data_IF_501136032951
#
_entry.id   IF_501136032951
#
_cell.length_a   1.000
_cell.length_b   1.000
_cell.length_c   1.000
_cell.angle_alpha   90.00
_cell.angle_beta   90.00
_cell.angle_gamma   90.00
#
_symmetry.space_group_name_H-M   'P 1'
#
loop_
_entity.id
_entity.type
_entity.pdbx_description
1 polymer ?
#
# COMPACT_ATOMS: atom_id res chain seq x y z
N UNK A 1 -21.50 62.36 -6.54
CA UNK A 1 -22.19 61.14 -6.13
C UNK A 1 -22.46 61.17 -4.72
N UNK A 2 -23.92 61.46 -3.95
CA UNK A 2 -22.98 61.58 -2.31
C UNK A 2 -22.85 60.49 -1.37
N UNK A 3 -22.07 60.50 -0.35
CA UNK A 3 -21.45 59.73 0.65
C UNK A 3 -22.57 58.44 0.74
N UNK A 4 -23.75 58.63 1.00
CA UNK A 4 -24.49 57.34 1.01
C UNK A 4 -24.87 56.55 -0.34
N UNK A 5 -24.39 56.85 -1.31
CA UNK A 5 -24.45 55.43 -2.46
C UNK A 5 -23.19 55.02 -2.53
N UNK A 6 -21.79 55.69 -1.68
CA UNK A 6 -20.77 55.14 -1.66
C UNK A 6 -20.98 53.49 -0.55
N UNK A 7 -21.72 53.89 0.53
CA UNK A 7 -21.84 52.76 2.00
C UNK A 7 -22.73 52.15 1.48
N UNK A 8 -24.21 52.34 0.35
CA UNK A 8 -24.74 51.36 0.07
C UNK A 8 -24.42 50.29 -1.09
N UNK A 9 -23.44 50.77 -1.59
CA UNK A 9 -22.75 49.31 -2.84
C UNK A 9 -21.59 48.79 -2.19
N UNK A 10 -20.79 49.08 -0.58
CA UNK A 10 -20.48 48.61 -0.10
C UNK A 10 -20.77 47.34 0.30
N UNK A 11 -21.40 47.71 1.26
CA UNK A 11 -22.71 46.64 2.20
C UNK A 11 -23.59 45.71 0.92
N UNK A 12 -23.74 45.95 -0.23
CA UNK A 12 -23.99 45.23 -0.99
C UNK A 12 -23.39 44.23 -1.70
N UNK A 13 -22.07 44.53 -1.51
CA UNK A 13 -20.85 43.93 -2.21
C UNK A 13 -20.44 43.11 -0.77
N UNK A 14 -20.78 43.16 0.24
CA UNK A 14 -20.67 42.49 1.38
C UNK A 14 -21.82 41.37 1.42
N UNK A 15 -23.08 41.60 1.43
CA UNK A 15 -23.80 40.40 1.61
C UNK A 15 -23.70 39.68 0.25
N UNK A 16 -23.25 39.58 -0.86
CA UNK A 16 -23.29 38.91 -2.13
C UNK A 16 -21.77 37.87 -1.85
N UNK A 17 -21.26 38.05 -1.19
CA UNK A 17 -19.94 37.21 -0.38
C UNK A 17 -20.25 36.59 0.67
N UNK A 18 -21.71 36.95 1.23
CA UNK A 18 -21.89 35.86 1.98
C UNK A 18 -22.58 34.31 1.56
N UNK A 19 -23.15 34.61 0.39
CA UNK A 19 -24.31 33.27 -0.29
C UNK A 19 -23.21 32.30 -0.78
N UNK A 20 -21.82 31.51 -0.45
CA UNK A 20 -21.87 30.13 -0.94
C UNK A 20 -22.38 29.49 -0.07
N UNK A 21 -24.01 29.12 0.01
CA UNK A 21 -23.68 27.77 1.20
C UNK A 21 -23.00 26.18 -0.29
N UNK A 22 -21.47 26.60 0.12
CA UNK A 22 -21.02 25.03 0.15
C UNK A 22 -21.76 24.25 1.43
N UNK A 23 -22.63 23.95 0.44
CA UNK A 23 -23.33 21.98 1.28
C UNK A 23 -22.16 21.28 1.31
N UNK A 24 -21.48 21.66 2.48
CA UNK A 24 -20.76 20.79 3.60
C UNK A 24 -21.46 19.27 3.62
N UNK A 25 -21.77 18.22 3.00
CA UNK A 25 -22.46 17.26 3.73
C UNK A 25 -21.21 16.79 4.72
N UNK A 26 -21.79 16.86 6.00
CA UNK A 26 -21.07 16.83 7.25
C UNK A 26 -22.04 15.22 8.05
N UNK A 27 -21.60 14.40 7.53
CA UNK A 27 -22.03 12.86 8.38
C UNK A 27 -20.67 12.45 9.57
N UNK A 28 -21.06 13.04 10.61
CA UNK A 28 -20.57 12.45 11.88
C UNK A 28 -20.12 11.17 12.17
N UNK A 29 -18.77 10.53 12.21
CA UNK A 29 -19.01 9.59 13.02
C UNK A 29 -18.74 9.09 14.60
N UNK A 30 -19.32 8.50 15.04
CA UNK A 30 -19.58 7.85 16.58
C UNK A 30 -18.76 8.86 18.01
N UNK A 31 -17.31 8.81 16.94
CA UNK A 31 -15.97 9.30 17.98
C UNK A 31 -15.59 10.63 17.81
N UNK A 32 -16.42 11.81 16.96
CA UNK A 32 -15.40 12.99 16.94
C UNK A 32 -14.85 13.13 15.37
N UNK A 33 -14.70 11.97 14.80
CA UNK A 33 -14.19 12.22 13.43
C UNK A 33 -15.28 12.79 13.05
N UNK A 34 -14.89 13.36 11.65
CA UNK A 34 -15.71 14.05 10.60
C UNK A 34 -14.88 13.50 9.15
N UNK A 35 -15.78 13.67 8.31
CA UNK A 35 -15.69 12.79 6.70
C UNK A 35 -15.48 14.18 6.21
N UNK A 36 -14.65 14.38 4.87
CA UNK A 36 -14.96 15.64 4.20
C UNK A 36 -14.38 14.94 3.23
N UNK A 37 -15.45 15.26 2.02
CA UNK A 37 -15.18 15.30 0.29
C UNK A 37 -14.23 16.37 0.25
N UNK A 38 -12.86 15.99 -0.69
CA UNK A 38 -11.98 16.77 -0.98
C UNK A 38 -12.22 16.85 -3.04
N UNK A 39 -12.06 15.44 -3.25
CA UNK A 39 -12.47 15.94 -4.83
C UNK A 39 -13.62 14.50 -5.09
N UNK A 40 -14.91 15.32 -5.99
CA UNK A 40 -15.67 14.37 -6.53
C UNK A 40 -15.15 12.83 -7.20
N UNK A 41 -13.89 13.36 -7.95
CA UNK A 41 -13.33 12.11 -8.95
C UNK A 41 -12.09 12.84 -9.04
N UNK A 42 -10.60 11.70 -8.77
CA UNK A 42 -9.79 12.08 -9.59
C UNK A 42 -9.38 11.42 -10.74
N UNK A 43 -10.28 11.19 -11.26
CA UNK A 43 -10.46 10.42 -12.90
C UNK A 43 -9.50 8.81 -12.88
N UNK A 44 -9.06 8.05 -11.63
CA UNK A 44 -8.73 6.98 -11.93
C UNK A 44 -9.02 6.61 -10.44
N UNK A 45 -9.11 5.05 -10.59
CA UNK A 45 -9.25 3.97 -9.22
C UNK A 45 -7.72 4.31 -8.36
N UNK A 46 -7.46 4.58 -6.94
CA UNK A 46 -6.66 4.50 -6.31
C UNK A 46 -6.24 3.17 -5.81
N UNK A 47 -6.17 1.80 -6.80
CA UNK A 47 -5.75 0.65 -6.20
C UNK A 47 -4.44 0.73 -5.61
N UNK A 48 -3.06 1.50 -5.88
CA UNK A 48 -2.33 2.42 -4.64
C UNK A 48 -2.29 3.49 -4.77
N UNK A 49 -2.12 3.87 -3.36
CA UNK A 49 -2.00 5.10 -2.99
C UNK A 49 -0.69 4.96 -1.92
N UNK A 50 0.12 6.65 -1.97
CA UNK A 50 1.49 6.62 -1.10
C UNK A 50 1.50 7.78 -0.92
N UNK A 51 1.28 8.56 0.48
CA UNK A 51 1.70 10.01 1.11
C UNK A 51 3.17 9.86 0.64
N UNK A 52 3.75 11.01 0.76
CA UNK A 52 5.03 11.43 0.40
C UNK A 52 5.58 12.53 1.48
N UNK A 53 6.94 12.90 1.76
CA UNK A 53 7.44 13.75 2.78
C UNK A 53 6.91 15.45 2.52
N UNK A 54 6.25 15.88 1.21
CA UNK A 54 6.19 16.85 0.65
C UNK A 54 4.50 17.25 0.99
N UNK A 55 3.78 16.67 1.59
CA UNK A 55 2.16 16.54 1.52
C UNK A 55 1.22 16.05 -0.13
N UNK A 56 2.38 15.59 -0.17
CA UNK A 56 1.22 14.87 -1.50
C UNK A 56 1.32 13.24 -1.93
N UNK A 57 0.12 13.16 -2.73
CA UNK A 57 -0.67 11.63 -2.71
C UNK A 57 -0.04 11.37 -4.00
N UNK A 58 0.84 10.05 -4.29
CA UNK A 58 0.99 9.74 -4.99
C UNK A 58 -0.40 8.48 -5.52
N UNK A 59 -1.25 8.36 -6.38
CA UNK A 59 -2.03 7.28 -6.59
C UNK A 59 -2.00 7.22 -8.19
N UNK A 60 -2.56 5.50 -8.54
CA UNK A 60 -2.02 5.00 -9.44
C UNK A 60 -3.58 3.25 -9.34
N UNK A 61 -3.67 3.26 -10.64
CA UNK A 61 -4.35 2.22 -11.12
C UNK A 61 -3.52 1.52 -12.29
N UNK A 62 -4.07 0.08 -12.72
CA UNK A 62 -3.74 -0.55 -13.63
C UNK A 62 -4.04 0.23 -15.08
N UNK A 63 -3.52 -0.13 -15.95
CA UNK A 63 -3.55 0.21 -17.43
C UNK A 63 -4.09 -0.62 -18.45
N UNK A 64 -4.05 -2.03 -18.06
CA UNK A 64 -5.09 -3.01 -18.90
C UNK A 64 -6.35 -3.62 -19.00
N UNK A 65 -6.79 -2.25 -18.15
CA UNK A 65 -8.27 -2.33 -18.24
C UNK A 65 -9.22 -1.03 -19.23
N UNK A 66 -8.40 -0.81 -19.52
CA UNK A 66 -8.76 0.35 -20.85
C UNK A 66 -9.04 2.13 -20.45
N UNK A 67 -9.36 3.08 -20.75
CA UNK A 67 -9.09 4.52 -20.75
C UNK A 67 -9.54 4.83 -19.49
N UNK A 68 -8.50 6.25 -18.69
CA UNK A 68 -9.12 6.31 -17.45
C UNK A 68 -10.08 7.78 -17.45
N UNK A 69 -10.79 8.08 -16.71
CA UNK A 69 -11.39 9.53 -16.89
C UNK A 69 -10.68 10.68 -16.87
N UNK A 70 -9.35 10.65 -16.71
CA UNK A 70 -8.52 11.67 -16.84
C UNK A 70 -7.57 11.99 -18.08
N UNK A 71 -7.40 12.48 -18.59
CA UNK A 71 -6.66 12.62 -20.16
C UNK A 71 -5.69 13.03 -19.59
N UNK A 72 -4.25 12.91 -20.32
CA UNK A 72 -3.21 12.83 -20.19
C UNK A 72 -2.90 14.93 -21.04
N UNK A 73 -1.70 15.28 -21.11
CA UNK A 73 -1.75 16.43 -20.80
C UNK A 73 -1.85 16.63 -23.03
N UNK A 74 -1.95 17.66 -23.61
CA UNK A 74 -2.35 17.58 -25.27
C UNK A 74 -1.00 17.27 -26.08
N UNK A 75 -1.18 16.10 -27.07
CA UNK A 75 0.16 15.79 -27.65
C UNK A 75 0.88 14.24 -26.66
N UNK A 76 0.50 14.32 -25.51
CA UNK A 76 1.10 13.00 -24.57
C UNK A 76 0.44 11.71 -24.49
N UNK A 77 0.22 10.85 -25.25
CA UNK A 77 -0.53 9.64 -25.10
C UNK A 77 0.82 8.32 -24.66
N UNK A 78 0.49 7.10 -23.95
CA UNK A 78 1.16 6.37 -23.60
C UNK A 78 1.03 4.85 -24.77
N UNK A 79 2.19 4.89 -25.34
CA UNK A 79 2.09 3.73 -26.27
C UNK A 79 2.99 2.49 -26.10
N UNK A 80 1.93 1.17 -25.12
CA UNK A 80 2.88 0.53 -25.07
C UNK A 80 2.43 -0.91 -26.33
N UNK A 81 2.90 -1.85 -26.65
CA UNK A 81 2.64 -2.81 -27.56
C UNK A 81 2.06 -4.23 -26.49
N UNK A 82 2.37 -4.21 -25.37
CA UNK A 82 2.06 -5.03 -24.05
C UNK A 82 0.89 -5.19 -23.94
N UNK A 83 0.24 -4.00 -23.47
CA UNK A 83 -0.99 -3.75 -23.03
C UNK A 83 -2.00 -4.00 -23.32
N UNK A 84 -2.86 -5.04 -22.80
CA UNK A 84 -4.00 -6.09 -23.50
C UNK A 84 -5.19 -4.81 -23.81
N UNK A 85 -5.18 -3.75 -23.16
CA UNK A 85 -6.82 -2.99 -23.26
C UNK A 85 -6.28 -1.58 -24.85
N UNK A 86 -5.13 -1.56 -23.82
CA UNK A 86 -5.13 -0.09 -25.52
C UNK A 86 -3.50 0.04 -25.35
N UNK A 87 -3.01 -0.02 -27.01
CA UNK A 87 -1.82 0.02 -27.84
C UNK A 87 -1.35 1.24 -27.43
N UNK A 88 -2.68 2.70 -27.61
CA UNK A 88 -2.25 3.57 -27.87
C UNK A 88 -3.48 4.19 -26.82
N UNK A 89 -2.47 4.71 -25.79
CA UNK A 89 -3.66 5.20 -24.94
C UNK A 89 -3.73 6.91 -24.39
N UNK A 90 -4.36 7.83 -24.45
CA UNK A 90 -4.18 9.42 -24.16
C UNK A 90 -4.50 9.27 -22.71
N UNK A 91 -5.03 9.45 -21.79
CA UNK A 91 -5.21 8.87 -20.50
C UNK A 91 -4.45 8.71 -19.80
N UNK A 92 -4.82 8.98 -18.25
CA UNK A 92 -3.60 8.81 -17.17
C UNK A 92 -3.83 7.81 -16.40
N UNK A 93 -3.34 6.76 -15.77
CA UNK A 93 -2.78 5.68 -14.95
C UNK A 93 -2.97 6.08 -13.55
N UNK A 94 -1.83 7.19 -13.55
CA UNK A 94 -1.51 7.72 -11.86
C UNK A 94 -1.82 9.16 -11.98
N UNK A 95 -2.05 9.55 -10.97
CA UNK A 95 -1.90 11.04 -10.27
C UNK A 95 -0.79 11.05 -9.17
N UNK A 96 -0.86 12.69 -9.42
CA UNK A 96 -0.04 13.53 -8.41
C UNK A 96 -0.99 14.02 -7.38
N UNK A 97 -1.69 14.23 -6.24
CA UNK A 97 -2.61 14.80 -5.33
C UNK A 97 -1.81 15.93 -4.35
N UNK A 98 -2.35 16.67 -4.47
CA UNK A 98 -1.48 18.04 -3.77
C UNK A 98 -2.44 18.58 -2.56
N UNK A 99 -1.85 17.83 -0.98
CA UNK A 99 -3.25 17.67 0.30
C UNK A 99 -3.78 19.15 0.13
N UNK A 100 -2.75 20.07 0.31
CA UNK A 100 -3.12 21.53 0.98
C UNK A 100 -3.62 22.33 -0.39
N UNK A 101 -3.46 22.58 -1.70
CA UNK A 101 -4.48 22.74 -2.21
C UNK A 101 -5.59 21.98 -2.92
N UNK A 102 -5.82 21.34 -2.65
CA UNK A 102 -6.76 20.12 -3.36
C UNK A 102 -6.70 20.00 -4.57
N UNK A 103 -5.54 20.06 -4.96
CA UNK A 103 -4.82 19.58 -6.63
C UNK A 103 -5.03 18.46 -7.37
N UNK A 104 -5.28 17.55 -8.29
CA UNK A 104 -3.78 16.91 -8.58
C UNK A 104 -3.73 17.08 -10.31
N UNK A 105 -3.04 16.29 -10.62
CA UNK A 105 -2.07 16.62 -12.34
C UNK A 105 -1.91 15.16 -12.06
N UNK A 106 -2.54 14.63 -13.91
CA UNK A 106 -2.23 13.67 -14.17
C UNK A 106 -0.57 13.04 -14.00
N UNK A 107 -0.25 12.11 -13.41
CA UNK A 107 1.20 11.15 -14.66
C UNK A 107 0.94 9.71 -15.31
N UNK A 108 1.86 9.95 -16.22
CA UNK A 108 2.20 9.02 -16.82
C UNK A 108 3.27 7.79 -16.42
N UNK A 109 2.34 6.70 -16.54
CA UNK A 109 3.22 5.14 -15.99
C UNK A 109 3.00 4.36 -16.93
N UNK A 110 3.97 3.73 -17.84
CA UNK A 110 4.67 3.54 -19.04
C UNK A 110 4.08 1.83 -18.83
N UNK A 111 3.96 1.31 -17.90
CA UNK A 111 4.10 -0.14 -18.02
C UNK A 111 3.13 -1.08 -16.37
N UNK A 112 2.45 -1.86 -16.98
CA UNK A 112 1.32 -2.19 -16.00
C UNK A 112 1.85 -2.44 -14.43
N UNK A 113 1.08 -1.53 -13.26
CA UNK A 113 1.63 -1.48 -11.79
C UNK A 113 0.44 -2.70 -11.51
N UNK A 114 -0.71 -3.60 -11.87
CA UNK A 114 -1.70 -4.16 -11.57
C UNK A 114 -0.58 -5.33 -10.09
N UNK A 115 -1.42 -5.00 -8.92
CA UNK A 115 -1.02 -5.98 -7.99
C UNK A 115 0.55 -5.66 -7.77
N UNK A 116 1.39 -4.51 -7.86
CA UNK A 116 2.65 -4.17 -7.62
C UNK A 116 2.90 -4.14 -5.95
N UNK A 117 4.37 -3.46 -5.61
CA UNK A 117 4.21 -2.54 -4.49
C UNK A 117 5.58 -1.65 -4.46
N UNK A 118 5.73 -0.82 -3.46
CA UNK A 118 6.75 0.20 -3.31
C UNK A 118 6.97 0.72 -1.73
N UNK A 119 8.00 1.19 -1.99
CA UNK A 119 8.12 2.21 -0.48
C UNK A 119 8.40 3.26 -1.19
N UNK A 120 8.83 4.33 0.22
CA UNK A 120 9.53 5.60 -0.24
C UNK A 120 10.59 5.30 0.42
N UNK A 121 11.66 6.30 -0.75
CA UNK A 121 12.83 6.36 0.19
C UNK A 121 13.43 7.48 0.78
N UNK A 122 14.13 7.38 1.79
CA UNK A 122 14.68 8.54 2.59
C UNK A 122 15.06 9.68 1.88
N UNK A 123 15.26 10.01 0.60
CA UNK A 123 14.85 10.79 -0.17
C UNK A 123 14.17 11.65 -0.54
N UNK A 124 13.14 10.68 -0.27
CA UNK A 124 11.37 11.35 -0.33
C UNK A 124 10.60 10.59 -2.10
N UNK A 125 11.62 9.99 -2.62
CA UNK A 125 11.38 9.18 -4.12
C UNK A 125 10.63 7.71 -3.32
N UNK A 126 9.33 8.08 -4.26
CA UNK A 126 8.84 6.20 -4.23
C UNK A 126 9.29 5.99 -5.30
N UNK A 127 9.74 4.72 -5.10
CA UNK A 127 9.95 3.57 -5.78
C UNK A 127 9.18 2.48 -5.54
N UNK A 128 8.51 1.92 -6.50
CA UNK A 128 7.54 0.96 -7.37
C UNK A 128 8.31 0.06 -7.94
N UNK A 129 7.64 -1.38 -7.63
CA UNK A 129 8.43 -2.71 -7.97
C UNK A 129 7.85 -3.51 -8.57
N UNK A 130 7.47 -4.11 -9.44
CA UNK A 130 6.76 -5.21 -9.93
C UNK A 130 5.26 -4.73 -10.79
N UNK A 131 4.41 -5.51 -10.94
CA UNK A 131 3.41 -5.05 -11.70
C UNK A 131 2.89 -6.85 -12.53
N UNK A 132 1.66 -6.49 -13.56
CA UNK A 132 1.59 -7.46 -14.22
C UNK A 132 1.92 -7.32 -15.75
N UNK A 133 1.80 -8.43 -16.27
CA UNK A 133 2.10 -8.43 -17.77
C UNK A 133 4.37 -8.32 -17.91
N UNK A 134 4.04 -6.69 -19.01
CA UNK A 134 5.49 -6.06 -18.75
C UNK A 134 5.66 -5.67 -17.67
N UNK A 135 4.61 -5.04 -16.81
CA UNK A 135 5.18 -4.21 -14.96
C UNK A 135 6.22 -5.52 -14.49
N UNK A 136 6.17 -6.64 -14.53
CA UNK A 136 6.40 -7.86 -13.89
C UNK A 136 8.08 -7.76 -12.99
N UNK A 137 8.83 -7.33 -13.90
CA UNK A 137 10.35 -7.30 -13.39
C UNK A 137 10.28 -5.66 -14.08
N UNK A 138 9.63 -4.42 -13.47
CA UNK A 138 10.48 -3.64 -13.52
C UNK A 138 10.37 -2.98 -12.22
N UNK A 139 11.22 -1.50 -12.12
CA UNK A 139 11.33 -1.02 -11.06
C UNK A 139 11.12 0.89 -11.62
N UNK A 140 10.21 1.07 -11.18
CA UNK A 140 9.63 2.46 -11.05
C UNK A 140 9.67 3.61 -9.93
N UNK A 141 10.69 4.61 -10.19
CA UNK A 141 11.08 5.88 -9.40
C UNK A 141 10.11 6.54 -9.63
N UNK A 142 9.21 7.59 -8.57
CA UNK A 142 8.79 9.01 -9.16
C UNK A 142 9.68 9.78 -7.71
N UNK A 143 10.21 10.89 -8.53
CA UNK A 143 10.44 11.71 -7.49
C UNK A 143 9.54 12.88 -7.74
N UNK A 144 8.94 13.60 -6.31
CA UNK A 144 8.42 14.35 -6.64
C UNK A 144 9.14 16.08 -7.02
N UNK A 145 8.46 16.43 -8.45
CA UNK A 145 8.78 18.06 -8.73
C UNK A 145 7.63 18.30 -9.59
N UNK A 146 7.51 19.76 -10.12
CA UNK A 146 6.50 20.51 -10.92
C UNK A 146 6.24 20.00 -12.00
N UNK A 147 7.00 19.24 -12.63
CA UNK A 147 6.81 18.78 -14.19
C UNK A 147 7.28 17.17 -14.16
N UNK A 148 7.85 16.75 -12.98
CA UNK A 148 8.47 15.33 -13.09
C UNK A 148 7.15 14.18 -12.92
N UNK A 149 7.71 13.02 -13.42
CA UNK A 149 6.55 11.93 -14.14
C UNK A 149 7.83 10.25 -13.54
N UNK A 150 6.85 9.63 -13.94
CA UNK A 150 7.80 8.27 -13.68
C UNK A 150 8.65 7.75 -14.24
N UNK A 151 9.79 7.43 -13.68
CA UNK A 151 11.15 6.98 -14.41
C UNK A 151 11.19 5.13 -14.25
N UNK A 152 10.89 4.49 -15.29
CA UNK A 152 10.66 3.57 -15.55
C UNK A 152 11.96 2.33 -15.87
N UNK A 153 12.41 1.81 -15.11
CA UNK A 153 14.05 0.72 -15.89
C UNK A 153 13.83 -0.16 -16.67
N UNK A 154 14.13 -0.81 -17.25
CA UNK A 154 13.95 -1.93 -18.08
C UNK A 154 14.98 -3.40 -17.07
N UNK A 155 14.08 -4.59 -17.07
CA UNK A 155 14.77 -5.68 -16.53
C UNK A 155 15.57 -5.30 -14.71
N UNK A 156 14.88 -4.00 -14.01
CA UNK A 156 15.00 -4.01 -12.34
C UNK A 156 14.86 -4.83 -11.37
N UNK A 157 14.66 -5.87 -11.78
CA UNK A 157 13.77 -7.48 -11.01
C UNK A 157 14.34 -8.76 -11.43
N UNK A 158 15.35 -9.54 -10.44
CA UNK A 158 15.85 -10.78 -11.05
C UNK A 158 14.74 -11.59 -11.19
N UNK A 159 13.43 -11.83 -10.05
CA UNK A 159 12.20 -12.37 -10.54
C UNK A 159 11.47 -11.82 -10.73
N UNK A 160 10.03 -11.96 -11.04
CA UNK A 160 8.76 -11.54 -11.57
C UNK A 160 7.94 -11.40 -10.34
N UNK A 161 7.41 -10.05 -9.70
CA UNK A 161 7.14 -9.40 -8.46
C UNK A 161 5.57 -9.37 -8.75
N UNK A 162 4.70 -10.22 -9.02
CA UNK A 162 3.24 -9.96 -8.85
C UNK A 162 2.42 -10.13 -7.72
N UNK A 163 2.21 -9.20 -6.77
CA UNK A 163 1.36 -9.32 -5.44
C UNK A 163 2.99 -9.71 -4.41
N UNK A 164 4.17 -9.26 -4.49
CA UNK A 164 4.87 -9.13 -3.78
C UNK A 164 4.84 -7.94 -2.36
N UNK A 165 5.43 -8.36 -1.55
CA UNK A 165 5.48 -6.79 -0.63
C UNK A 165 7.17 -6.44 -0.61
N UNK A 166 6.84 -4.94 -0.67
CA UNK A 166 8.31 -4.35 -0.20
C UNK A 166 8.16 -3.08 0.91
N UNK A 167 9.69 -3.44 1.61
CA UNK A 167 9.97 -2.66 2.72
C UNK A 167 11.34 -1.70 2.66
N UNK A 168 10.86 -0.52 2.97
CA UNK A 168 12.48 0.21 3.30
C UNK A 168 13.34 -0.28 4.13
N UNK A 169 14.49 -0.42 3.65
CA UNK A 169 15.88 -0.91 4.86
C UNK A 169 16.71 0.24 5.57
N UNK A 170 17.30 -0.06 6.77
CA UNK A 170 18.01 1.18 6.86
C UNK A 170 19.08 1.64 6.31
N UNK A 171 19.95 0.84 5.54
CA UNK A 171 20.88 1.08 4.07
C UNK A 171 20.02 2.08 3.23
N UNK A 172 18.77 2.35 2.97
CA UNK A 172 18.43 2.81 2.24
C UNK A 172 17.38 2.06 0.95
N UNK A 173 18.04 0.62 1.03
CA UNK A 173 17.55 -0.21 -0.28
C UNK A 173 15.93 -0.68 0.19
N UNK A 174 15.43 -1.43 -0.50
CA UNK A 174 14.09 -2.34 -0.34
C UNK A 174 14.37 -3.41 -0.72
N UNK A 175 14.09 -3.96 0.28
CA UNK A 175 13.81 -5.96 -0.17
C UNK A 175 12.25 -5.48 -0.33
N UNK A 176 12.27 -6.92 -1.73
CA UNK A 176 11.33 -7.10 -1.94
C UNK A 176 11.01 -8.24 -1.78
N UNK A 177 9.82 -9.03 -1.25
CA UNK A 177 9.69 -10.21 -0.55
C UNK A 177 8.61 -10.67 -1.39
N UNK A 178 8.59 -12.10 -1.96
CA UNK A 178 7.89 -13.09 -2.48
C UNK A 178 7.17 -12.32 -3.97
N UNK A 179 5.86 -13.09 -3.81
CA UNK A 179 4.99 -12.99 -5.13
C UNK A 179 3.88 -14.07 -5.82
N UNK A 180 3.38 -13.95 -6.63
CA UNK A 180 2.83 -15.46 -6.66
C UNK A 180 4.28 -16.45 -7.44
N UNK A 181 4.17 -17.63 -6.73
CA UNK A 181 5.60 -18.26 -7.57
C UNK A 181 6.37 -17.97 -7.45
N UNK A 182 6.61 -17.13 -6.54
CA UNK A 182 8.57 -16.70 -5.93
C UNK A 182 8.32 -17.01 -4.37
N UNK A 183 9.56 -17.90 -3.93
CA UNK A 183 9.90 -18.17 -2.71
C UNK A 183 10.84 -17.80 -2.24
N UNK A 184 10.92 -16.41 -2.42
CA UNK A 184 11.92 -15.94 -2.69
C UNK A 184 12.42 -14.55 -2.16
N UNK A 185 13.53 -13.47 -2.18
CA UNK A 185 13.35 -12.19 -1.93
C UNK A 185 14.28 -11.62 -2.86
N UNK A 186 14.20 -10.30 -3.12
CA UNK A 186 15.50 -9.90 -3.58
C UNK A 186 15.75 -8.05 -3.27
N UNK A 187 16.93 -7.34 -3.64
CA UNK A 187 17.28 -5.94 -3.25
C UNK A 187 17.07 -5.11 -4.58
N UNK A 188 16.24 -3.94 -4.10
CA UNK A 188 16.75 -2.65 -5.05
C UNK A 188 16.81 -1.41 -4.38
N UNK A 189 18.15 -0.73 -5.08
CA UNK A 189 18.89 -1.22 -5.78
C UNK A 189 19.58 -2.21 -5.31
N UNK A 190 19.89 -2.79 -6.86
CA UNK A 190 21.16 -3.93 -6.71
C UNK A 190 22.31 -3.77 -6.28
N UNK A 191 23.35 -4.24 -5.37
CA UNK A 191 24.26 -4.02 -5.11
C UNK A 191 25.51 -4.87 -6.41
N UNK A 192 25.13 -6.22 -6.69
CA UNK A 192 25.47 -6.87 -7.75
C UNK A 192 24.10 -7.63 -8.39
N UNK A 193 24.77 -8.29 -9.78
CA UNK A 193 23.83 -8.45 -10.73
C UNK A 193 22.86 -9.45 -10.43
N UNK A 194 21.66 -9.56 -11.07
CA UNK A 194 20.65 -10.60 -10.57
C UNK A 194 20.41 -11.37 -9.47
N UNK A 195 20.46 -11.57 -8.49
CA UNK A 195 20.31 -12.31 -7.33
C UNK A 195 19.27 -11.96 -6.58
N UNK A 196 18.35 -13.43 -6.21
CA UNK A 196 16.96 -13.54 -5.71
C UNK A 196 17.88 -14.37 -3.93
N UNK A 197 17.15 -14.62 -3.31
CA UNK A 197 17.79 -15.20 -1.98
C UNK A 197 16.22 -16.08 -1.80
N UNK A 198 16.69 -17.39 -1.80
CA UNK A 198 15.15 -18.55 -1.59
C UNK A 198 15.06 -17.93 0.07
N UNK A 199 13.90 -18.21 0.14
CA UNK A 199 13.06 -17.81 1.02
C UNK A 199 12.13 -19.11 1.66
N UNK A 200 12.04 -20.24 1.83
CA UNK A 200 11.79 -21.90 1.91
C UNK A 200 10.34 -21.16 2.46
N UNK A 201 10.42 -20.54 4.04
CA UNK A 201 9.06 -19.91 4.26
C UNK A 201 7.84 -19.73 4.06
N UNK A 202 8.06 -19.16 2.26
CA UNK A 202 6.88 -18.53 1.64
C UNK A 202 6.72 -19.88 1.28
N UNK A 203 7.15 -21.25 0.43
CA UNK A 203 6.47 -22.52 0.44
C UNK A 203 5.85 -22.68 1.15
N UNK A 204 6.01 -22.97 2.39
CA UNK A 204 5.61 -23.66 3.38
C UNK A 204 4.39 -23.20 4.26
N UNK A 205 4.08 -21.95 3.95
CA UNK A 205 3.21 -20.77 3.71
C UNK A 205 1.62 -21.02 2.54
N UNK A 206 2.49 -21.69 1.64
CA UNK A 206 1.34 -21.18 0.21
C UNK A 206 0.54 -22.89 0.31
N UNK A 207 -0.74 -22.33 0.42
CA UNK A 207 -1.59 -22.80 -0.37
C UNK A 207 -1.68 -23.58 -1.43
N UNK A 208 -1.62 -24.54 -1.82
CA UNK A 208 -1.66 -24.72 -3.02
C UNK A 208 -3.31 -24.52 -3.58
N UNK A 209 -3.14 -23.63 -5.09
CA UNK A 209 -4.24 -23.40 -5.71
C UNK A 209 -5.32 -22.29 -5.28
N UNK A 210 -4.56 -21.87 -4.18
CA UNK A 210 -5.21 -20.87 -3.19
C UNK A 210 -4.60 -19.49 -2.91
N UNK A 211 -3.46 -20.11 -2.83
CA UNK A 211 -1.92 -18.69 -2.63
C UNK A 211 -2.44 -17.70 -1.32
N UNK A 212 -3.12 -18.28 -0.05
CA UNK A 212 -3.16 -17.35 0.86
C UNK A 212 -1.94 -17.11 2.26
N UNK A 213 -0.66 -17.01 0.87
CA UNK A 213 0.89 -16.14 1.50
C UNK A 213 1.20 -15.01 0.82
N UNK A 214 0.12 -14.48 -0.15
CA UNK A 214 0.56 -13.37 -1.10
C UNK A 214 0.57 -12.10 -0.16
N UNK A 215 1.11 -11.10 -0.75
CA UNK A 215 2.01 -9.82 0.46
C UNK A 215 1.85 -10.22 1.92
N UNK A 216 2.94 -10.86 2.13
CA UNK A 216 3.44 -11.01 2.89
C UNK A 216 3.58 -9.84 3.55
N UNK A 217 3.29 -9.44 5.54
CA UNK A 217 3.55 -8.41 6.04
C UNK A 217 5.05 -8.77 6.93
N UNK A 218 5.50 -7.90 6.01
CA UNK A 218 7.14 -7.48 6.36
C UNK A 218 7.07 -6.03 7.35
N UNK A 219 7.95 -6.16 8.45
CA UNK A 219 8.10 -5.48 9.43
C UNK A 219 9.90 -5.31 9.70
N UNK A 220 10.17 -4.38 9.90
CA UNK A 220 11.60 -4.41 10.34
C UNK A 220 11.93 -4.05 11.96
N UNK A 221 11.95 -4.76 12.80
CA UNK A 221 12.16 -4.88 14.22
C UNK A 221 13.24 -4.09 14.51
N UNK A 222 13.58 -4.29 16.27
CA UNK A 222 14.52 -3.18 16.43
C UNK A 222 15.78 -3.86 17.00
N UNK A 223 15.87 -4.98 16.35
CA UNK A 223 17.10 -5.75 16.37
C UNK A 223 18.02 -5.87 14.87
N UNK A 224 17.18 -5.41 13.86
CA UNK A 224 17.58 -4.90 12.78
C UNK A 224 17.18 -5.58 11.84
N UNK A 225 16.56 -7.29 11.98
CA UNK A 225 16.20 -8.51 11.44
C UNK A 225 14.44 -8.25 10.75
N UNK A 226 14.00 -8.45 10.15
CA UNK A 226 12.29 -8.35 9.37
C UNK A 226 11.12 -9.31 10.02
N UNK A 227 10.29 -9.09 10.54
CA UNK A 227 9.39 -10.16 11.00
C UNK A 227 8.86 -10.23 9.52
N UNK A 228 8.82 -11.20 9.46
CA UNK A 228 7.91 -12.18 7.63
C UNK A 228 6.56 -12.41 8.34
N UNK A 229 5.47 -12.25 8.08
CA UNK A 229 3.95 -13.18 8.26
C UNK A 229 3.67 -13.47 6.73
N UNK A 230 3.32 -14.51 6.87
CA UNK A 230 2.72 -15.06 5.61
C UNK A 230 1.41 -16.39 6.31
N UNK A 231 0.28 -16.04 5.48
CA UNK A 231 -0.84 -17.03 5.68
C UNK A 231 -1.43 -16.90 7.38
N UNK A 232 -0.59 -17.83 8.12
CA UNK A 232 -1.12 -17.71 9.72
C UNK A 232 0.35 -17.90 10.72
N UNK A 233 1.42 -17.59 9.87
CA UNK A 233 2.86 -18.12 10.52
C UNK A 233 3.93 -17.22 10.21
N UNK A 234 4.20 -16.98 10.95
CA UNK A 234 5.67 -15.71 11.21
C UNK A 234 6.99 -16.12 11.23
N UNK A 235 8.00 -15.72 10.82
CA UNK A 235 9.47 -15.84 11.39
C UNK A 235 10.62 -14.37 11.53
N UNK A 236 11.03 -14.71 11.83
CA UNK A 236 12.26 -13.52 12.24
C UNK A 236 13.24 -13.63 11.21
N UNK A 237 13.98 -12.80 10.24
CA UNK A 237 14.42 -12.77 9.12
C UNK A 237 15.46 -12.27 9.04
N UNK A 238 16.93 -12.78 9.72
CA UNK A 238 18.11 -12.05 9.47
C UNK A 238 18.56 -12.05 7.67
N UNK A 239 18.25 -11.02 6.95
CA UNK A 239 17.77 -10.84 5.50
C UNK A 239 19.61 -10.20 4.93
N UNK A 240 20.75 -10.32 5.70
CA UNK A 240 21.84 -9.82 5.39
C UNK A 240 22.70 -11.19 5.25
N UNK A 241 22.37 -12.50 6.32
CA UNK A 241 23.32 -13.47 6.15
C UNK A 241 21.67 -15.00 5.80
N UNK A 242 21.08 -14.25 4.99
CA UNK A 242 19.74 -14.92 4.63
C UNK A 242 19.56 -16.08 5.24
N UNK A 243 18.99 -16.17 6.54
CA UNK A 243 19.21 -16.84 7.62
C UNK A 243 17.73 -16.77 8.81
N UNK A 244 16.92 -17.53 8.73
CA UNK A 244 15.46 -17.74 9.74
C UNK A 244 16.44 -17.84 11.12
N UNK A 245 15.95 -16.86 12.02
CA UNK A 245 16.83 -16.73 13.18
C UNK A 245 16.10 -16.77 14.35
N UNK A 246 14.18 -16.88 14.12
CA UNK A 246 13.61 -17.13 14.80
C UNK A 246 11.82 -18.03 14.06
N UNK A 247 11.23 -18.45 14.59
CA UNK A 247 10.06 -19.01 14.43
C UNK A 247 8.84 -18.60 15.68
N UNK A 248 7.81 -18.09 15.00
CA UNK A 248 6.73 -17.48 16.27
C UNK A 248 5.62 -19.00 16.07
N UNK A 249 5.28 -19.00 16.77
CA UNK A 249 4.34 -19.84 17.16
C UNK A 249 3.12 -19.40 16.11
N UNK A 250 2.21 -20.36 15.85
CA UNK A 250 1.21 -20.46 14.41
C UNK A 250 -0.10 -19.70 15.46
N UNK A 251 -0.46 -18.33 14.19
CA UNK A 251 -2.06 -17.83 15.10
C UNK A 251 -3.09 -19.16 15.62
N UNK A 252 -3.32 -19.37 16.35
CA UNK A 252 -4.87 -19.83 16.95
C UNK A 252 -5.59 -19.86 15.77
N UNK A 253 -6.11 -21.07 15.65
CA UNK A 253 -7.38 -21.31 14.89
C UNK A 253 -6.99 -21.53 13.30
N UNK A 254 -5.68 -21.92 13.11
CA UNK A 254 -5.48 -22.21 11.56
C UNK A 254 -6.21 -20.57 10.59
N UNK A 255 -6.50 -20.14 10.36
CA UNK A 255 -7.37 -19.19 9.76
C UNK A 255 -6.20 -18.50 8.78
N UNK A 256 -6.45 -18.20 7.36
CA UNK A 256 -4.49 -17.26 6.86
C UNK A 256 -5.17 -15.96 7.51
N UNK A 257 -4.58 -14.72 7.01
CA UNK A 257 -4.52 -13.15 7.02
C UNK A 257 -4.05 -12.52 5.67
N UNK A 258 -2.93 -13.27 5.48
CA UNK A 258 -2.73 -12.76 3.62
C UNK A 258 -3.50 -12.88 2.84
N UNK A 259 -3.79 -12.55 1.27
CA UNK A 259 -3.89 -12.32 0.21
C UNK A 259 -3.83 -13.70 -0.11
N UNK A 260 -5.23 -14.01 -0.77
CA UNK A 260 -6.44 -13.57 -1.04
C UNK A 260 -7.49 -13.97 0.19
N UNK A 261 -6.93 -14.03 1.57
CA UNK A 261 -7.55 -14.12 2.59
C UNK A 261 -7.70 -12.82 3.07
N UNK A 262 -6.51 -11.55 2.88
CA UNK A 262 -6.71 -10.55 2.84
C UNK A 262 -7.10 -10.00 4.66
N UNK A 263 -6.93 -10.05 5.39
CA UNK A 263 -6.66 -9.24 6.55
C UNK A 263 -5.07 -7.97 6.69
N UNK A 264 -5.15 -7.64 7.65
CA UNK A 264 -4.70 -6.33 8.01
C UNK A 264 -3.31 -6.49 9.18
N UNK A 265 -2.05 -5.44 8.99
CA UNK A 265 -1.00 -6.00 9.65
C UNK A 265 -0.41 -4.86 10.21
N UNK A 266 -0.52 -4.51 11.21
CA UNK A 266 0.13 -3.19 11.58
C UNK A 266 1.86 -3.72 12.87
N UNK A 267 2.55 -2.90 12.87
CA UNK A 267 3.97 -2.90 13.77
C UNK A 267 3.17 -1.88 14.93
N UNK A 268 2.96 -2.09 15.91
CA UNK A 268 2.12 -1.14 17.15
C UNK A 268 3.37 0.00 17.30
N UNK A 269 3.24 1.50 17.22
CA UNK A 269 3.78 2.18 17.81
C UNK A 269 5.26 1.90 18.65
N UNK A 270 6.37 1.95 19.24
CA UNK A 270 7.46 1.51 19.57
C UNK A 270 7.39 2.62 20.95
N UNK A 271 7.27 1.96 22.30
CA UNK A 271 7.44 3.15 23.08
C UNK A 271 8.50 2.88 24.08
N UNK A 272 8.76 3.82 25.31
CA UNK A 272 9.49 4.00 25.87
C UNK A 272 11.44 3.70 25.54
N UNK A 273 11.49 4.28 24.52
CA UNK A 273 12.49 4.94 23.80
C UNK A 273 14.29 4.88 24.64
N UNK A 274 13.53 5.17 26.12
CA UNK A 274 14.49 4.89 26.76
C UNK A 274 15.21 3.83 27.80
N UNK A 275 14.10 2.70 27.39
CA UNK A 275 13.97 1.61 28.21
C UNK A 275 15.37 0.83 27.61
N UNK A 276 16.24 0.10 28.48
CA UNK A 276 17.03 -0.94 28.31
C UNK A 276 16.89 -2.03 27.25
N UNK A 277 15.65 -2.47 27.34
CA UNK A 277 14.83 -3.46 25.59
C UNK A 277 13.66 -2.36 25.41
N UNK A 278 13.51 -2.52 23.87
CA UNK A 278 12.29 -1.59 23.57
C UNK A 278 11.54 -2.94 22.84
N UNK A 279 10.70 -2.31 23.20
CA UNK A 279 9.25 -3.81 23.14
C UNK A 279 8.75 -3.38 21.49
N UNK A 280 8.47 -4.18 20.89
CA UNK A 280 7.88 -4.28 19.54
C UNK A 280 6.87 -5.77 19.28
N UNK A 281 5.79 -4.93 19.19
CA UNK A 281 4.87 -5.65 19.09
C UNK A 281 4.00 -5.78 17.58
N UNK A 282 3.47 -6.72 16.85
CA UNK A 282 2.54 -6.45 15.85
C UNK A 282 1.37 -7.36 15.99
N UNK A 283 0.29 -6.38 15.92
CA UNK A 283 -0.93 -7.11 15.54
C UNK A 283 -1.47 -7.30 13.81
N UNK A 284 -2.50 -7.92 13.91
CA UNK A 284 -2.85 -8.57 12.43
C UNK A 284 -4.33 -8.96 12.62
N UNK A 285 -4.84 -8.35 12.20
CA UNK A 285 -6.45 -8.25 12.14
C UNK A 285 -7.38 -9.07 10.70
N UNK A 286 -8.30 -9.27 11.13
CA UNK A 286 -9.54 -9.43 10.17
C UNK A 286 -8.74 -11.10 8.85
N UNK A 287 -9.65 -10.62 8.16
CA UNK A 287 -9.29 -11.47 6.88
C UNK A 287 -10.60 -12.79 6.51
N UNK A 288 -10.23 -13.83 6.07
CA UNK A 288 -11.74 -14.52 5.58
C UNK A 288 -11.07 -16.29 6.16
N UNK A 289 -12.20 -16.85 6.83
CA UNK A 289 -11.90 -18.12 6.77
C UNK A 289 -11.07 -19.23 5.84
N UNK A 290 -10.61 -19.94 6.07
CA UNK A 290 -10.18 -21.25 5.35
C UNK A 290 -10.70 -21.90 4.49
N UNK A 291 -9.96 -21.67 3.04
CA UNK A 291 -11.69 -22.24 1.97
C UNK A 291 -12.74 -21.17 1.43
N UNK A 292 -12.25 -20.00 1.55
CA UNK A 292 -13.50 -19.32 1.71
C UNK A 292 -12.91 -18.55 0.07
N UNK A 293 -12.30 -18.64 -0.33
CA UNK A 293 -11.40 -18.19 -2.00
C UNK A 293 -12.52 -19.21 -2.78
N UNK A 294 -11.77 -20.48 -2.79
CA UNK A 294 -12.40 -21.71 -3.02
C UNK A 294 -14.20 -21.55 -2.78
N UNK A 295 -14.96 -21.03 -2.15
CA UNK A 295 -16.12 -21.35 -2.12
C UNK A 295 -16.51 -19.78 -2.58
N UNK A 296 -16.05 -18.84 -2.98
CA UNK A 296 -15.98 -17.33 -3.40
C UNK A 296 -16.47 -17.57 -4.89
N UNK A 297 -15.37 -18.74 -5.31
CA UNK A 297 -15.30 -19.10 -6.58
C UNK A 297 -16.29 -19.58 -7.10
N UNK A 298 -17.35 -20.79 -6.38
CA UNK A 298 -18.79 -21.11 -6.52
C UNK A 298 -19.88 -20.53 -6.11
N UNK A 299 -19.86 -18.88 -5.67
CA UNK A 299 -21.15 -18.13 -5.50
C UNK A 299 -21.28 -17.77 -4.11
N UNK A 300 -20.26 -19.25 -3.09
CA UNK A 300 -20.37 -18.81 -1.43
C UNK A 300 -19.95 -18.15 -1.00
N UNK A 301 -20.01 -16.68 -0.30
CA UNK A 301 -19.21 -15.87 0.42
C UNK A 301 -19.43 -15.93 2.02
N UNK A 302 -18.30 -16.43 2.32
CA UNK A 302 -18.17 -16.84 3.83
C UNK A 302 -18.22 -15.21 4.39
N UNK A 303 -18.68 -15.24 5.73
CA UNK A 303 -18.72 -14.24 6.41
C UNK A 303 -16.90 -13.84 7.18
N UNK A 304 -16.13 -12.97 7.00
CA UNK A 304 -15.10 -12.56 7.68
C UNK A 304 -14.42 -12.64 9.15
N UNK A 305 -13.17 -12.31 9.27
CA UNK A 305 -12.64 -13.01 10.59
C UNK A 305 -13.36 -11.63 11.40
N UNK A 306 -13.76 -11.64 12.50
CA UNK A 306 -13.38 -10.68 13.65
C UNK A 306 -12.17 -10.74 14.75
N UNK A 307 -11.84 -11.22 14.78
CA UNK A 307 -10.47 -11.37 15.02
C UNK A 307 -9.11 -11.18 15.38
N UNK A 308 -8.54 -10.54 16.25
CA UNK A 308 -6.98 -10.14 15.85
C UNK A 308 -6.54 -10.74 16.93
N UNK A 309 -4.49 -11.11 16.23
CA UNK A 309 -3.73 -11.70 16.79
C UNK A 309 -2.54 -10.72 17.27
N UNK A 310 -2.08 -10.26 18.47
CA UNK A 310 -1.33 -9.52 19.09
C UNK A 310 -0.23 -10.22 19.26
N UNK A 311 0.79 -10.14 19.12
CA UNK A 311 2.48 -10.69 19.75
C UNK A 311 3.32 -9.56 20.20
N UNK A 312 4.68 -9.80 21.20
CA UNK A 312 5.15 -9.14 21.14
C UNK A 312 6.53 -9.58 20.70
N UNK A 313 6.94 -9.19 19.50
CA UNK A 313 8.04 -9.84 18.54
C UNK A 313 9.09 -10.17 19.36
N UNK A 314 9.33 -9.00 19.94
CA UNK A 314 10.92 -9.10 20.91
C UNK A 314 10.74 -9.87 22.50
N UNK A 315 10.13 -10.50 22.71
CA UNK A 315 9.84 -11.29 23.63
C UNK A 315 10.68 -12.42 23.29
N UNK A 316 11.29 -12.87 25.00
CA UNK A 316 11.70 -13.99 24.56
C UNK A 316 11.26 -15.61 24.09
N UNK A 317 9.88 -15.73 24.89
CA UNK A 317 8.67 -16.70 24.34
C UNK A 317 7.94 -16.00 23.86
N UNK A 318 7.40 -15.16 22.19
CA UNK A 318 6.80 -14.57 21.91
C UNK A 318 5.56 -15.46 22.13
N UNK A 319 4.09 -15.02 22.53
CA UNK A 319 2.45 -15.92 22.64
C UNK A 319 1.45 -15.08 21.43
N UNK A 320 1.01 -15.60 20.91
CA UNK A 320 -0.15 -14.52 20.36
C UNK A 320 -1.01 -14.63 21.83
N UNK A 321 -1.44 -13.30 21.78
CA UNK A 321 -2.80 -12.66 22.53
C UNK A 321 -4.16 -12.38 21.46
N UNK A 322 -5.65 -13.02 21.15
CA UNK A 322 -6.31 -12.89 20.57
C UNK A 322 -6.98 -12.24 21.10
N UNK A 323 -7.93 -11.22 20.22
CA UNK A 323 -8.96 -10.54 20.47
C UNK A 323 -9.94 -10.41 19.68
N UNK A 324 -11.00 -9.46 19.76
CA UNK A 324 -12.07 -9.31 19.26
C UNK A 324 -12.45 -8.70 18.71
N UNK A 325 -12.42 -8.33 17.05
CA UNK A 325 -12.85 -6.28 16.72
C UNK A 325 -14.38 -6.60 16.90
N UNK A 326 -15.10 -5.22 16.86
CA UNK A 326 -16.26 -4.73 17.08
C UNK A 326 -17.53 -5.83 15.65
N UNK A 327 -16.40 -5.68 14.75
CA UNK A 327 -16.92 -5.95 13.56
C UNK A 327 -16.13 -7.43 12.45
N UNK A 328 -16.53 -8.24 11.79
CA UNK A 328 -15.72 -8.77 11.05
C UNK A 328 -15.06 -7.79 9.62
N UNK A 329 -14.07 -8.30 9.44
CA UNK A 329 -13.29 -7.42 8.20
C UNK A 329 -12.41 -8.01 7.42
N UNK A 330 -11.96 -7.66 6.39
CA UNK A 330 -11.44 -8.30 4.89
C UNK A 330 -11.24 -7.09 4.26
N UNK A 331 -10.10 -7.13 3.55
CA UNK A 331 -9.47 -6.06 2.86
C UNK A 331 -9.78 -4.96 3.57
N UNK A 332 -9.02 -4.77 4.52
CA UNK A 332 -9.15 -3.32 5.20
C UNK A 332 -7.60 -3.01 5.63
N UNK A 333 -7.67 -1.60 5.86
CA UNK A 333 -5.98 -0.82 5.93
C UNK A 333 -5.99 -0.39 7.40
N UNK A 334 -4.76 -0.45 8.03
CA UNK A 334 -4.82 -0.42 9.14
C UNK A 334 -3.62 0.88 9.41
N UNK A 335 -4.05 2.16 9.72
CA UNK A 335 -3.14 3.30 9.71
C UNK A 335 -2.93 3.88 11.19
N UNK A 336 -1.68 3.79 11.87
CA UNK A 336 -1.60 4.29 13.11
C UNK A 336 -1.51 6.02 13.24
N UNK A 337 -1.95 6.59 13.58
CA UNK A 337 -2.69 8.00 13.96
C UNK A 337 -0.94 7.89 15.25
N UNK A 338 -1.12 9.87 15.29
CA UNK A 338 0.26 9.83 16.33
C UNK A 338 -0.42 10.28 17.83
N UNK A 339 -1.00 9.45 18.22
CA UNK A 339 -1.65 9.73 19.56
C UNK A 339 -1.43 7.74 20.40
#
# INVERSE_FOLDING_TARGET
MSSLTFILSVLLFQLLCTSHPCQRILTSAAAGGRWQLLQKSIGISAMHMQLLSNDRVVAFDRTDFGPSNLPLPKGKCRFDLNDTALKQDCTAHSIEYDVLSNKFRPLMVQTDVWCSSGAVTPNGDLVQTGGFNDGERKVRVFSPCSSCDWQESNNGLAARRWYSTNHILPDGRQIIVGGRKQFNYEFVPKNIAANTFDLPFLFETNDREVENNLYPFVFLNVDGNLFVFANNRAILLDYVKNKVVKRYPTIPGGDPRSYPSTGSAVLLPLKNFKASAIQAEVLVCGGAPKGSYSQATQGEFIGALKTCARIIITDPNPKWVIETMPLARVMGDMILLPN
#
